data_IF_745026985508
#
_entry.id   IF_745026985508
#
_cell.length_a   1.000
_cell.length_b   1.000
_cell.length_c   1.000
_cell.angle_alpha   90.00
_cell.angle_beta   90.00
_cell.angle_gamma   90.00
#
_symmetry.space_group_name_H-M   'P 1'
#
loop_
_entity.id
_entity.type
_entity.pdbx_description
1 polymer ?
#
# COMPACT_ATOMS: atom_id res chain seq x y z
N UNK A 1 17.81 11.35 5.74
CA UNK A 1 16.27 12.11 5.03
C UNK A 1 15.72 11.07 4.14
N UNK A 2 14.49 10.77 4.35
CA UNK A 2 13.62 9.95 3.98
C UNK A 2 13.16 10.63 2.80
N UNK A 3 13.49 10.34 1.44
CA UNK A 3 12.88 10.82 -0.55
C UNK A 3 11.50 10.57 0.31
N UNK A 4 10.80 11.29 0.48
CA UNK A 4 9.48 12.00 0.25
C UNK A 4 9.49 11.20 -1.55
N UNK A 5 9.07 10.26 -1.81
CA UNK A 5 8.48 10.04 -3.55
C UNK A 5 7.07 10.36 -3.34
N UNK A 6 6.79 11.97 -3.52
CA UNK A 6 5.60 12.06 -4.13
C UNK A 6 4.82 11.94 -4.86
N UNK A 7 4.04 10.63 -5.02
CA UNK A 7 3.53 9.96 -6.03
C UNK A 7 2.03 10.48 -5.12
N UNK A 8 1.82 11.58 -6.05
CA UNK A 8 0.59 12.20 -6.30
C UNK A 8 -0.21 11.31 -6.81
N UNK A 9 -1.27 11.22 -5.72
CA UNK A 9 -1.86 10.10 -6.70
C UNK A 9 -3.37 11.36 -6.93
N UNK A 10 -3.96 11.26 -8.18
CA UNK A 10 -5.01 12.04 -8.61
C UNK A 10 -6.11 11.35 -7.73
N UNK A 11 -6.70 12.78 -7.25
CA UNK A 11 -8.70 12.38 -7.02
C UNK A 11 -8.58 11.73 -5.23
N UNK A 12 -7.17 11.34 -4.81
CA UNK A 12 -7.37 10.54 -3.22
C UNK A 12 -7.85 11.69 -2.62
N UNK A 13 -7.59 12.89 -2.86
CA UNK A 13 -8.20 13.89 -1.49
C UNK A 13 -9.59 13.98 -1.67
N UNK A 14 -10.27 14.54 -2.76
CA UNK A 14 -11.88 14.15 -2.91
C UNK A 14 -12.44 13.19 -2.49
N UNK A 15 -11.98 12.01 -3.37
CA UNK A 15 -13.02 10.82 -2.99
C UNK A 15 -12.74 10.14 -1.34
N UNK A 16 -12.14 10.72 -0.79
CA UNK A 16 -11.50 10.28 0.91
C UNK A 16 -12.36 11.09 1.41
N UNK A 17 -12.57 12.49 1.31
CA UNK A 17 -13.34 13.66 1.91
C UNK A 17 -14.75 13.29 1.40
N UNK A 18 -15.28 12.52 0.27
CA UNK A 18 -16.50 12.22 -0.31
C UNK A 18 -16.74 11.13 0.50
N UNK A 19 -16.05 9.74 0.74
CA UNK A 19 -16.20 8.58 1.41
C UNK A 19 -16.68 8.93 2.97
N UNK A 20 -15.41 10.04 3.52
CA UNK A 20 -15.63 9.88 5.03
C UNK A 20 -16.59 11.31 5.39
N UNK A 21 -17.15 11.78 4.50
CA UNK A 21 -17.85 13.00 5.03
C UNK A 21 -18.80 12.83 5.95
N UNK A 22 -19.47 11.76 6.33
CA UNK A 22 -20.46 11.89 7.57
C UNK A 22 -19.77 10.18 8.51
N UNK A 23 -18.49 9.98 8.50
CA UNK A 23 -17.70 9.67 9.27
C UNK A 23 -17.83 10.30 10.26
N UNK A 24 -18.10 9.91 11.50
CA UNK A 24 -18.23 10.20 12.79
C UNK A 24 -17.21 9.88 13.73
N UNK A 25 -15.79 9.09 13.37
CA UNK A 25 -14.87 7.99 14.03
C UNK A 25 -13.54 8.86 13.40
N UNK A 26 -12.53 8.62 14.41
CA UNK A 26 -11.39 8.43 13.19
C UNK A 26 -10.95 8.33 11.77
N UNK A 27 -10.83 8.93 10.97
CA UNK A 27 -10.57 8.99 9.63
C UNK A 27 -9.15 8.39 9.02
N UNK A 28 -9.47 8.15 8.08
CA UNK A 28 -7.97 7.72 7.23
C UNK A 28 -7.29 9.41 6.37
N UNK A 29 -6.54 10.52 7.75
CA UNK A 29 -5.88 11.58 6.82
C UNK A 29 -4.72 10.83 5.71
N UNK A 30 -5.32 12.14 4.92
CA UNK A 30 -4.06 11.99 2.94
C UNK A 30 -2.29 11.63 3.90
N UNK A 31 -2.16 12.46 4.83
CA UNK A 31 -0.80 12.42 5.44
C UNK A 31 -0.84 10.93 5.39
N UNK A 32 -0.98 9.79 6.55
CA UNK A 32 -1.55 8.61 6.70
C UNK A 32 -1.54 7.75 5.63
N UNK A 33 -1.80 8.24 4.68
CA UNK A 33 -2.45 7.44 3.49
C UNK A 33 -1.10 7.47 2.65
N UNK A 34 -0.10 8.77 2.54
CA UNK A 34 1.29 8.51 1.74
C UNK A 34 1.94 8.05 2.49
N UNK A 35 2.27 7.92 3.84
CA UNK A 35 3.11 6.97 4.18
C UNK A 35 3.43 5.65 4.51
N UNK A 36 1.29 5.09 4.56
CA UNK A 36 1.19 3.64 4.32
C UNK A 36 1.31 3.50 2.54
N UNK A 37 1.49 3.78 1.92
CA UNK A 37 1.72 4.05 0.24
C UNK A 37 3.47 3.83 0.05
N UNK A 38 3.73 5.00 1.04
CA UNK A 38 5.53 4.51 0.80
C UNK A 38 5.75 3.41 1.40
N UNK A 39 5.53 3.08 2.59
CA UNK A 39 5.78 1.64 3.32
C UNK A 39 5.54 0.30 2.28
N UNK A 40 4.51 0.68 1.59
CA UNK A 40 3.80 -0.56 0.98
C UNK A 40 5.28 -0.38 -0.39
N UNK A 41 5.07 0.55 -0.79
CA UNK A 41 6.26 0.43 -2.13
C UNK A 41 7.57 -0.19 -1.75
N UNK A 42 8.26 0.25 -0.63
CA UNK A 42 9.36 0.11 0.09
C UNK A 42 9.24 -1.93 0.40
N UNK A 43 8.40 -2.18 0.54
CA UNK A 43 8.08 -4.19 1.22
C UNK A 43 7.88 -4.19 -0.07
N UNK A 44 7.33 -3.97 -1.59
CA UNK A 44 7.16 -4.63 -3.52
C UNK A 44 8.61 -3.92 -3.24
N UNK A 45 9.24 -3.54 -3.09
CA UNK A 45 10.75 -3.06 -3.82
C UNK A 45 11.98 -3.75 -3.19
N UNK A 46 11.44 -4.77 -2.11
CA UNK A 46 12.48 -5.55 -1.22
C UNK A 46 11.93 -6.68 -1.81
N UNK A 47 10.56 -7.24 -2.51
CA UNK A 47 10.27 -8.37 -2.95
C UNK A 47 10.23 -8.58 -4.19
N UNK A 48 9.81 -7.80 -4.85
CA UNK A 48 9.85 -7.94 -6.40
C UNK A 48 10.83 -6.91 -7.02
N UNK A 49 10.77 -6.83 -8.59
CA UNK A 49 11.57 -6.26 -9.43
C UNK A 49 10.49 -4.63 -9.77
N UNK A 50 10.99 -3.73 -9.61
CA UNK A 50 9.96 -2.59 -10.94
C UNK A 50 9.27 -2.77 -11.53
N UNK A 51 9.29 -3.57 -12.70
CA UNK A 51 8.71 -4.20 -13.92
C UNK A 51 8.17 -4.46 -13.41
N UNK A 52 8.21 -5.76 -12.58
CA UNK A 52 7.02 -6.82 -12.23
C UNK A 52 5.74 -6.44 -11.06
N UNK A 53 6.18 -5.28 -10.66
CA UNK A 53 4.85 -4.35 -9.60
C UNK A 53 3.63 -4.12 -10.42
N UNK A 54 3.96 -4.18 -11.91
CA UNK A 54 2.34 -4.07 -12.82
C UNK A 54 1.32 -4.68 -12.60
N UNK A 55 -0.10 -4.23 -12.21
CA UNK A 55 -1.22 -5.27 -12.21
C UNK A 55 -1.25 -5.51 -10.12
N UNK A 56 -0.12 -5.03 -9.38
CA UNK A 56 -0.55 -5.13 -7.84
C UNK A 56 -1.59 -4.77 -7.62
N UNK A 57 -2.85 -5.12 -6.62
CA UNK A 57 -3.48 -4.81 -6.51
C UNK A 57 -3.82 -4.38 -5.30
N UNK A 58 -3.91 -3.28 -3.92
CA UNK A 58 -3.47 -3.38 -3.18
C UNK A 58 -4.90 -2.10 -2.18
N UNK A 59 -5.24 -2.03 -0.83
CA UNK A 59 -6.21 -1.63 -0.29
C UNK A 59 -5.11 -1.46 0.97
N UNK A 60 -5.29 0.00 1.16
CA UNK A 60 -4.97 0.72 2.46
C UNK A 60 -5.95 1.16 3.38
N UNK A 61 -5.57 0.76 4.68
CA UNK A 61 -6.69 0.83 6.00
C UNK A 61 -5.88 1.74 6.90
N UNK A 62 -6.45 2.58 7.67
CA UNK A 62 -5.82 2.52 8.95
C UNK A 62 -6.50 2.10 10.57
N UNK A 63 -6.19 2.29 11.10
CA UNK A 63 -6.36 1.76 12.46
C UNK A 63 -7.76 3.02 13.19
N UNK A 64 -8.78 2.65 13.21
CA UNK A 64 -9.99 3.04 13.51
C UNK A 64 -9.97 2.45 15.25
N UNK A 65 -9.50 3.63 16.28
CA UNK A 65 -9.74 2.67 17.84
C UNK A 65 -11.53 3.11 18.41
N UNK A 66 -12.17 1.97 18.10
CA UNK A 66 -13.51 1.36 18.61
C UNK A 66 -13.25 1.47 20.18
N UNK A 67 -15.06 2.32 20.50
CA UNK A 67 -14.27 2.51 22.74
C UNK A 67 -15.20 0.95 22.62
N UNK A 68 -14.82 0.41 23.88
CA UNK A 68 -14.95 -1.13 24.45
C UNK A 68 -16.58 -1.04 24.48
N UNK A 69 -17.61 -0.13 24.80
CA UNK A 69 -18.85 -0.13 25.03
C UNK A 69 -19.12 -0.17 23.51
N UNK A 70 -18.70 0.17 22.69
CA UNK A 70 -19.57 0.14 21.14
C UNK A 70 -19.95 -1.30 21.02
N UNK A 71 -20.95 -1.57 20.49
CA UNK A 71 -21.87 -2.93 20.39
C UNK A 71 -21.93 -3.26 19.00
N UNK A 72 -21.90 -2.08 17.94
CA UNK A 72 -22.15 -2.30 16.31
C UNK A 72 -20.90 -2.53 16.09
N UNK A 73 -21.23 -3.04 14.34
CA UNK A 73 -20.28 -3.93 13.65
C UNK A 73 -19.33 -2.52 13.11
N UNK A 74 -17.94 -2.13 13.53
CA UNK A 74 -17.32 -1.03 13.35
C UNK A 74 -17.28 -1.22 12.02
N UNK A 75 -16.38 0.37 10.85
CA UNK A 75 -16.48 0.37 9.18
C UNK A 75 -15.37 1.35 9.41
N UNK A 76 -14.44 0.48 8.26
CA UNK A 76 -13.37 1.58 8.42
C UNK A 76 -13.62 2.19 6.84
N UNK A 77 -12.47 2.74 6.16
CA UNK A 77 -12.38 3.60 4.73
C UNK A 77 -11.11 3.02 4.17
N UNK A 78 -11.93 2.34 3.73
CA UNK A 78 -10.71 1.71 2.01
C UNK A 78 -10.58 2.61 1.02
N UNK A 79 -8.89 2.42 1.01
CA UNK A 79 -8.48 3.41 -0.16
C UNK A 79 -7.81 2.16 -1.40
N UNK A 80 -8.56 1.83 -2.30
CA UNK A 80 -7.91 0.71 -3.17
C UNK A 80 -7.29 1.30 -4.64
N UNK A 81 -6.56 0.33 -4.62
CA UNK A 81 -5.39 0.94 -5.26
C UNK A 81 -4.58 -0.28 -6.82
N UNK A 82 -4.18 0.46 -7.76
CA UNK A 82 -3.51 -0.65 -8.76
C UNK A 82 -2.16 0.46 -9.23
N UNK A 83 -1.58 -0.44 -9.02
CA UNK A 83 0.11 -0.26 -9.73
C UNK A 83 0.31 -0.04 -11.20
N UNK A 84 0.73 0.90 -11.97
CA UNK A 84 0.57 0.95 -13.19
C UNK A 84 2.24 1.24 -13.18
N UNK A 85 2.45 1.32 -14.60
CA UNK A 85 3.89 1.44 -14.85
C UNK A 85 4.64 2.78 -14.67
N UNK A 86 3.71 3.94 -14.56
CA UNK A 86 4.40 5.06 -13.64
C UNK A 86 4.33 5.73 -12.39
N UNK A 87 3.05 4.63 -11.54
CA UNK A 87 3.06 5.06 -10.02
C UNK A 87 1.91 4.15 -9.94
N UNK A 88 0.78 4.39 -8.44
CA UNK A 88 -0.07 3.95 -7.95
C UNK A 88 -0.92 5.06 -8.63
N UNK A 89 -2.27 4.14 -8.76
CA UNK A 89 -3.46 4.55 -9.74
C UNK A 89 -4.32 4.42 -8.44
N UNK A 90 -5.47 5.30 -8.06
CA UNK A 90 -6.83 4.75 -7.49
C UNK A 90 -7.48 4.41 -8.36
N UNK A 91 -8.03 3.42 -7.68
CA UNK A 91 -9.16 2.61 -7.99
C UNK A 91 -11.17 3.12 -7.29
N UNK A 92 -10.61 3.18 -6.61
CA UNK A 92 -11.63 3.88 -5.39
C UNK A 92 -11.46 4.18 -4.09
N UNK A 93 -12.64 4.49 -3.11
CA UNK A 93 -12.48 4.90 -1.82
C UNK A 93 -13.83 4.13 -1.45
N UNK A 94 -13.51 3.41 -0.54
CA UNK A 94 -15.29 2.76 -0.12
C UNK A 94 -15.05 3.05 1.48
N UNK A 95 -16.66 2.88 1.83
CA UNK A 95 -16.56 2.26 3.55
C UNK A 95 -17.09 0.93 4.08
N UNK A 96 -16.49 0.11 4.34
CA UNK A 96 -16.96 -1.48 4.64
C UNK A 96 -16.80 -1.63 6.00
N UNK A 97 -17.36 -3.04 6.33
CA UNK A 97 -17.07 -3.14 7.71
C UNK A 97 -15.38 -4.14 7.75
N UNK A 98 -15.09 -3.29 9.14
CA UNK A 98 -14.07 -4.04 9.29
C UNK A 98 -13.36 -3.32 10.58
N UNK A 99 -12.26 -3.75 11.08
CA UNK A 99 -11.10 -3.56 11.83
C UNK A 99 -9.49 -3.27 11.45
N UNK A 100 -9.06 -3.21 10.20
CA UNK A 100 -7.63 -3.04 10.19
C UNK A 100 -6.99 -1.86 10.05
N UNK A 101 -6.05 -1.52 10.68
CA UNK A 101 -4.69 -0.90 10.37
C UNK A 101 -4.00 -1.71 9.32
N UNK A 102 -4.43 -1.89 7.83
CA UNK A 102 -3.58 -3.06 7.24
C UNK A 102 -3.11 -2.74 5.62
N UNK A 103 -2.28 -2.91 5.14
CA UNK A 103 -2.30 -2.53 3.70
C UNK A 103 -2.13 -4.30 3.22
N UNK A 104 -3.19 -4.34 2.54
CA UNK A 104 -3.89 -5.81 2.01
C UNK A 104 -2.91 -5.62 0.62
N UNK A 105 -2.65 -6.95 -0.25
CA UNK A 105 -2.08 -7.11 -1.51
C UNK A 105 -3.06 -8.22 -1.96
N UNK A 106 -4.31 -7.99 -2.54
CA UNK A 106 -4.96 -8.71 -3.28
C UNK A 106 -4.40 -10.13 -3.90
N UNK A 107 -3.79 -9.99 -4.79
CA UNK A 107 -3.25 -10.29 -6.13
C UNK A 107 -1.95 -10.76 -6.16
N UNK A 108 -1.06 -10.77 -4.49
CA UNK A 108 0.46 -11.51 -4.59
C UNK A 108 0.86 -12.59 -5.25
N UNK A 109 -0.58 -13.59 -5.10
CA UNK A 109 -0.16 -14.62 -5.38
C UNK A 109 0.19 -15.10 -7.28
N UNK A 110 0.01 -13.95 -8.34
CA UNK A 110 0.00 -14.54 -9.02
C UNK A 110 1.34 -13.38 -9.71
N UNK A 111 2.28 -13.22 -8.36
CA UNK A 111 3.70 -13.09 -8.70
C UNK A 111 4.82 -13.84 -7.74
N UNK A 112 3.98 -15.08 -7.28
CA UNK A 112 5.40 -15.92 -6.58
C UNK A 112 6.38 -16.14 -7.61
N UNK A 113 6.14 -16.40 -8.33
CA UNK A 113 7.26 -16.99 -9.29
C UNK A 113 8.38 -15.60 -9.53
N UNK A 114 8.00 -14.58 -9.58
CA UNK A 114 9.00 -13.34 -9.14
C UNK A 114 9.55 -13.07 -7.93
N UNK A 115 8.90 -13.14 -7.32
CA UNK A 115 9.41 -13.36 -5.85
C UNK A 115 10.45 -13.88 -5.72
N UNK A 116 9.80 -15.19 -5.67
CA UNK A 116 10.66 -16.45 -5.80
C UNK A 116 12.08 -16.20 -6.57
N UNK A 117 12.06 -15.86 -7.56
CA UNK A 117 13.56 -15.48 -8.49
C UNK A 117 13.81 -14.55 -8.06
N UNK A 118 13.19 -13.13 -7.61
CA UNK A 118 14.61 -12.41 -6.81
C UNK A 118 14.85 -12.63 -6.01
N UNK A 119 14.41 -13.83 -4.67
CA UNK A 119 14.70 -13.56 -3.51
C UNK A 119 16.09 -14.64 -3.44
N UNK A 120 16.15 -15.70 -4.71
CA UNK A 120 16.76 -16.50 -5.26
C UNK A 120 17.92 -16.33 -5.80
N UNK A 121 17.53 -14.95 -6.71
CA UNK A 121 18.95 -14.23 -7.20
C UNK A 121 19.59 -13.78 -6.37
N UNK A 122 19.42 -13.29 -5.28
CA UNK A 122 19.92 -12.25 -4.38
C UNK A 122 20.47 -13.00 -3.51
N UNK A 123 20.25 -14.75 -3.04
CA UNK A 123 21.29 -15.46 -2.17
C UNK A 123 22.25 -15.96 -3.18
N UNK A 124 22.04 -15.77 -4.82
CA UNK A 124 22.97 -16.42 -5.28
C UNK A 124 24.22 -15.07 -6.12
N UNK A 125 23.91 -14.09 -5.52
CA UNK A 125 24.95 -12.95 -5.71
C UNK A 125 26.32 -13.32 -5.72
N UNK A 126 27.38 -13.98 -6.37
CA UNK A 126 28.57 -13.46 -5.63
C UNK A 126 28.98 -12.22 -6.15
N UNK A 127 30.07 -12.13 -5.07
CA UNK A 127 30.61 -10.15 -5.04
C UNK A 127 31.85 -10.79 -5.02
N UNK A 128 32.55 -10.37 -6.83
CA UNK A 128 33.26 -10.46 -6.73
C UNK A 128 34.12 -9.03 -6.20
N UNK A 129 34.97 -8.77 -5.32
CA UNK A 129 35.66 -7.65 -4.92
C UNK A 129 36.60 -6.59 -6.07
N UNK A 130 36.37 -5.59 -6.22
CA UNK A 130 37.01 -4.80 -7.51
C UNK A 130 38.41 -5.16 -7.07
N UNK A 131 38.73 -5.43 -8.00
CA UNK A 131 40.21 -5.59 -8.83
C UNK A 131 40.73 -4.22 -8.33
N UNK A 132 41.11 -3.89 -7.34
CA UNK A 132 42.52 -2.20 -7.28
C UNK A 132 43.57 -2.97 -8.45
N UNK A 133 43.62 -2.17 -9.16
CA UNK A 133 44.31 -1.64 -9.69
C UNK A 133 46.09 -1.20 -9.22
#
# INVERSE_FOLDING_TARGET
>A
MTKKSNTEIRNVKEELEKAQSRARARTLSLNNFYEKVSTLQQSLDDVLYKHDQRGIEASITVYTKVASAYNGVPQATFVDLIRNTKGWKLVGVRRDTGIPADIQIHNLDKYKEQIAYKITRDKHRIVCPDIQD
#
